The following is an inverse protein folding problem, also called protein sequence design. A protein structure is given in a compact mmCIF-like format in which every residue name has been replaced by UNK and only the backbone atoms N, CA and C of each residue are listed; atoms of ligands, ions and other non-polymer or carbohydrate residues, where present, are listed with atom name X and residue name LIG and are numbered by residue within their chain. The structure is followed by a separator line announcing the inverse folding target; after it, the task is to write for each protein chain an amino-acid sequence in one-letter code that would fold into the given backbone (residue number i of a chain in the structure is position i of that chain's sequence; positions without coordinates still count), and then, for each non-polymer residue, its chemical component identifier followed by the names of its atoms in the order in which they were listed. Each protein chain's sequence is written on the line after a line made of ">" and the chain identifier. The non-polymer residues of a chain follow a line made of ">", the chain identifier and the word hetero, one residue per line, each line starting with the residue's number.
data_IF_592496635926
#
_entry.id   IF_592496635926
#
_cell.length_a   1.000
_cell.length_b   1.000
_cell.length_c   1.000
_cell.angle_alpha   90.00
_cell.angle_beta   90.00
_cell.angle_gamma   90.00
#
_symmetry.space_group_name_H-M   'P 1'
#
loop_
_entity.id
_entity.type
_entity.pdbx_description
1 polymer ?
#
# COMPACT_ATOMS: atom_id res chain seq x y z
N UNK A 1 3.50 -40.26 -6.99
CA UNK A 1 4.03 -39.12 -5.74
C UNK A 1 4.82 -38.43 -6.32
N UNK A 2 4.98 -37.13 -6.02
CA UNK A 2 5.22 -35.84 -6.23
C UNK A 2 6.39 -35.07 -4.86
N UNK A 3 7.54 -34.90 -5.36
CA UNK A 3 7.81 -34.06 -4.54
C UNK A 3 8.75 -32.68 -4.82
N UNK A 4 7.79 -31.52 -4.36
CA UNK A 4 8.46 -30.22 -4.99
C UNK A 4 9.37 -30.07 -3.91
N UNK A 5 10.50 -29.64 -4.58
CA UNK A 5 11.85 -28.30 -3.96
C UNK A 5 11.98 -27.23 -4.37
N UNK A 6 11.98 -26.12 -3.04
CA UNK A 6 11.83 -24.94 -3.22
C UNK A 6 12.47 -24.24 -2.30
N UNK A 7 13.26 -23.45 -2.62
CA UNK A 7 13.84 -22.35 -1.89
C UNK A 7 12.92 -20.91 -1.20
N UNK A 8 11.56 -21.33 -1.40
CA UNK A 8 10.44 -20.61 -1.00
C UNK A 8 9.83 -21.03 -0.17
N UNK A 9 10.18 -20.58 1.47
CA UNK A 9 9.25 -21.21 2.73
C UNK A 9 8.00 -20.20 2.44
N UNK A 10 7.79 -18.97 1.58
CA UNK A 10 6.65 -18.21 1.78
C UNK A 10 5.87 -19.11 0.78
N UNK A 11 5.69 -19.65 -0.40
CA UNK A 11 5.15 -20.32 -1.14
C UNK A 11 4.54 -21.53 -0.35
N UNK A 12 5.55 -22.45 0.13
CA UNK A 12 5.44 -23.87 1.27
C UNK A 12 3.97 -23.64 2.33
N UNK A 13 4.52 -21.98 2.81
CA UNK A 13 3.49 -21.80 4.27
C UNK A 13 2.36 -21.32 3.55
N UNK A 14 2.11 -20.62 2.37
CA UNK A 14 0.62 -20.12 2.21
C UNK A 14 -0.09 -21.69 1.33
N UNK A 15 0.74 -22.65 1.13
CA UNK A 15 0.05 -24.08 0.59
C UNK A 15 -0.18 -25.16 1.94
N UNK A 16 0.32 -24.80 2.96
CA UNK A 16 0.26 -25.60 4.32
C UNK A 16 -0.34 -25.00 5.24
N UNK A 17 0.12 -23.98 5.89
CA UNK A 17 -0.12 -23.44 7.25
C UNK A 17 -0.75 -22.62 7.04
N UNK A 18 -1.02 -22.13 6.39
CA UNK A 18 -2.07 -20.36 5.90
C UNK A 18 -3.51 -20.85 5.30
N UNK A 19 -3.51 -21.79 4.54
CA UNK A 19 -4.19 -22.35 3.53
C UNK A 19 -5.65 -22.32 4.32
N UNK A 20 -5.68 -23.34 5.57
CA UNK A 20 -7.13 -23.48 6.26
C UNK A 20 -7.38 -21.96 6.23
N UNK A 21 -6.77 -21.11 7.08
CA UNK A 21 -6.90 -20.19 7.87
C UNK A 21 -7.97 -18.60 6.72
N UNK A 22 -6.77 -19.41 5.45
CA UNK A 22 -7.26 -18.29 4.40
C UNK A 22 -8.12 -18.48 3.90
N UNK A 23 -8.36 -20.23 3.69
CA UNK A 23 -10.31 -20.25 3.22
C UNK A 23 -11.54 -20.11 4.14
N UNK A 24 -10.94 -20.59 5.60
CA UNK A 24 -12.27 -19.70 6.13
C UNK A 24 -12.10 -18.36 6.07
N UNK A 25 -11.63 -17.19 6.38
CA UNK A 25 -12.00 -15.71 6.04
C UNK A 25 -11.54 -15.19 4.27
N UNK A 26 -12.22 -15.98 3.84
CA UNK A 26 -12.46 -15.55 2.67
C UNK A 26 -11.39 -15.27 1.65
N UNK A 27 -10.39 -15.28 1.96
CA UNK A 27 -9.05 -14.51 1.17
C UNK A 27 -9.19 -13.41 1.22
N UNK A 28 -9.79 -12.47 2.62
CA UNK A 28 -9.76 -11.28 2.68
C UNK A 28 -8.29 -10.92 3.07
N UNK A 29 -7.98 -9.98 2.05
CA UNK A 29 -6.62 -8.95 2.42
C UNK A 29 -5.53 -10.15 2.23
N UNK A 30 -5.38 -11.31 1.23
CA UNK A 30 -4.26 -12.48 1.12
C UNK A 30 -3.58 -11.95 0.13
N UNK A 31 -2.32 -10.85 0.12
CA UNK A 31 -1.73 -11.00 -1.46
C UNK A 31 -1.42 -11.97 -1.44
N UNK A 32 -1.56 -11.78 -3.33
CA UNK A 32 -1.57 -13.16 -4.22
C UNK A 32 -2.22 -14.38 -4.07
N UNK A 33 -3.33 -13.41 -3.68
CA UNK A 33 -4.60 -14.86 -3.61
C UNK A 33 -4.88 -15.58 -4.65
N UNK A 34 -4.78 -14.95 -5.78
CA UNK A 34 -5.64 -15.21 -7.25
C UNK A 34 -4.32 -16.45 -7.44
N UNK A 35 -2.79 -16.51 -7.92
CA UNK A 35 -2.29 -17.29 -7.81
C UNK A 35 -2.00 -18.31 -6.86
N UNK A 36 -2.45 -18.18 -5.39
CA UNK A 36 -2.27 -19.46 -4.74
C UNK A 36 -3.50 -20.10 -4.67
N UNK A 37 -4.68 -19.79 -4.85
CA UNK A 37 -5.82 -20.19 -5.08
C UNK A 37 -5.94 -21.33 -6.32
N UNK A 38 -5.65 -20.93 -7.01
CA UNK A 38 -5.00 -21.92 -8.24
C UNK A 38 -4.26 -22.85 -8.37
N UNK A 39 -3.25 -22.70 -7.81
CA UNK A 39 -2.58 -23.70 -7.30
C UNK A 39 -3.32 -24.84 -6.45
N UNK A 40 -3.53 -24.08 -5.01
CA UNK A 40 -4.72 -24.96 -4.35
C UNK A 40 -4.90 -26.10 -5.39
N UNK A 41 -6.02 -25.37 -6.59
CA UNK A 41 -7.02 -26.23 -7.37
C UNK A 41 -6.21 -27.07 -7.96
N UNK A 42 -5.03 -27.00 -8.76
CA UNK A 42 -4.13 -27.33 -9.18
C UNK A 42 -3.69 -29.02 -8.30
N UNK A 43 -3.27 -28.44 -7.36
CA UNK A 43 -2.66 -29.62 -6.17
C UNK A 43 -4.23 -30.70 -5.40
N UNK A 44 -5.41 -30.12 -5.41
CA UNK A 44 -6.73 -30.72 -5.08
C UNK A 44 -6.89 -31.83 -6.02
N UNK A 45 -6.48 -31.19 -7.34
CA UNK A 45 -6.90 -32.31 -8.32
C UNK A 45 -5.98 -34.04 -8.85
N UNK A 46 -4.94 -33.40 -7.81
CA UNK A 46 -3.69 -34.30 -8.00
C UNK A 46 -4.60 -35.88 -7.20
N UNK A 47 -4.11 -36.73 -7.69
CA UNK A 47 -4.71 -38.01 -6.91
C UNK A 47 -3.17 -38.87 -6.09
N UNK A 48 -2.17 -38.45 -6.95
CA UNK A 48 -0.79 -38.91 -5.90
C UNK A 48 -0.63 -37.60 -5.03
N UNK A 49 -0.05 -38.60 -3.93
CA UNK A 49 0.75 -37.82 -2.71
C UNK A 49 1.83 -36.54 -3.33
N UNK A 50 1.37 -35.36 -2.83
CA UNK A 50 2.29 -34.10 -2.88
C UNK A 50 3.04 -33.65 -1.52
N UNK A 51 4.50 -33.72 -2.10
CA UNK A 51 5.34 -32.97 -0.69
C UNK A 51 6.09 -31.61 -1.14
N UNK A 52 6.54 -31.40 -0.26
CA UNK A 52 6.97 -29.78 -0.21
C UNK A 52 8.19 -30.46 0.45
N UNK A 53 9.62 -29.74 -0.20
CA UNK A 53 11.13 -29.92 0.87
C UNK A 53 11.23 -28.35 0.42
N UNK A 54 11.67 -27.63 1.61
CA UNK A 54 12.21 -26.58 1.72
C UNK A 54 13.65 -26.85 1.73
N UNK A 55 14.92 -26.00 0.96
CA UNK A 55 16.41 -25.69 0.75
C UNK A 55 16.24 -24.42 1.18
N UNK A 56 17.80 -24.39 1.47
CA UNK A 56 18.62 -22.75 1.22
C UNK A 56 18.88 -22.93 0.28
N UNK A 57 18.15 -21.43 -0.10
CA UNK A 57 18.39 -20.94 -1.57
C UNK A 57 20.18 -20.63 -1.93
N UNK A 58 20.73 -20.30 -3.08
CA UNK A 58 22.29 -20.40 -3.33
C UNK A 58 22.84 -21.54 -2.92
N UNK A 59 22.76 -22.90 -2.18
CA UNK A 59 23.68 -23.26 -1.20
C UNK A 59 24.06 -24.80 -2.61
N UNK A 60 24.75 -24.27 -3.66
CA UNK A 60 24.62 -25.39 -4.70
C UNK A 60 24.37 -26.56 -5.63
N UNK A 61 22.79 -26.41 -4.99
CA UNK A 61 21.22 -27.32 -5.55
C UNK A 61 21.46 -26.94 -7.03
N UNK A 62 22.06 -27.69 -7.98
CA UNK A 62 21.88 -27.53 -9.21
C UNK A 62 20.36 -27.39 -10.15
N UNK A 63 19.34 -28.00 -9.65
CA UNK A 63 18.21 -28.18 -10.15
C UNK A 63 17.80 -26.88 -9.41
N UNK A 64 17.89 -26.30 -7.93
CA UNK A 64 17.41 -25.22 -7.69
C UNK A 64 18.15 -23.80 -8.72
N UNK A 65 19.49 -24.15 -8.19
CA UNK A 65 19.84 -22.91 -9.33
C UNK A 65 19.77 -22.97 -10.78
N UNK A 66 19.38 -23.60 -11.58
CA UNK A 66 18.77 -24.12 -12.89
C UNK A 66 16.99 -22.88 -12.86
N UNK A 67 16.67 -23.56 -11.25
CA UNK A 67 15.39 -22.80 -11.66
C UNK A 67 15.10 -21.57 -11.17
N UNK A 68 16.21 -20.81 -10.50
CA UNK A 68 16.45 -19.54 -9.90
C UNK A 68 17.09 -18.93 -11.40
N UNK A 69 17.87 -19.51 -12.33
CA UNK A 69 18.27 -18.78 -13.11
C UNK A 69 16.95 -18.29 -14.43
N UNK A 70 15.93 -19.72 -14.76
CA UNK A 70 15.20 -19.80 -15.55
C UNK A 70 13.48 -18.65 -15.13
N UNK A 71 13.64 -18.37 -13.70
CA UNK A 71 12.56 -16.92 -13.24
C UNK A 71 13.74 -15.84 -13.01
N UNK A 72 14.98 -15.78 -13.36
CA UNK A 72 15.25 -14.29 -13.68
C UNK A 72 15.27 -14.32 -15.03
N UNK A 73 15.39 -15.00 -15.94
CA UNK A 73 15.33 -14.91 -17.08
C UNK A 73 13.41 -14.91 -17.47
N UNK A 74 12.50 -15.52 -17.28
CA UNK A 74 11.40 -15.33 -17.00
C UNK A 74 10.85 -13.81 -16.59
N UNK A 75 11.46 -13.26 -15.60
CA UNK A 75 11.50 -11.35 -14.96
C UNK A 75 12.08 -10.69 -16.26
N UNK A 76 13.23 -11.25 -17.12
CA UNK A 76 13.25 -10.10 -17.79
C UNK A 76 13.07 -9.94 -19.29
N UNK A 77 11.34 -11.11 -19.31
CA UNK A 77 10.88 -10.80 -20.50
C UNK A 77 10.18 -9.59 -20.95
N UNK A 78 10.01 -9.22 -22.28
CA UNK A 78 9.60 -7.76 -22.10
C UNK A 78 7.98 -7.86 -21.81
N UNK A 79 7.25 -8.96 -22.16
CA UNK A 79 5.71 -9.23 -21.65
C UNK A 79 5.62 -10.04 -20.82
N UNK A 80 5.09 -10.38 -19.82
CA UNK A 80 4.70 -11.22 -18.95
C UNK A 80 3.97 -12.47 -20.19
N UNK A 81 3.97 -13.70 -19.36
CA UNK A 81 3.73 -15.19 -19.98
C UNK A 81 2.11 -15.02 -19.53
N UNK A 82 1.05 -15.45 -19.92
CA UNK A 82 -0.04 -15.81 -20.28
C UNK A 82 -0.57 -16.91 -19.72
N UNK A 83 -0.98 -17.26 -18.35
CA UNK A 83 -1.24 -18.16 -16.86
C UNK A 83 -2.61 -18.53 -17.18
N UNK A 84 -2.85 -19.86 -17.63
CA UNK A 84 -4.37 -19.90 -16.90
C UNK A 84 -4.71 -19.90 -15.39
N UNK A 85 -5.08 -19.04 -14.68
CA UNK A 85 -5.79 -19.54 -13.42
C UNK A 85 -7.69 -19.06 -12.86
N UNK A 86 -7.59 -20.27 -13.86
CA UNK A 86 -9.37 -20.27 -14.05
C UNK A 86 -9.47 -21.43 -12.88
N UNK A 87 -10.30 -21.15 -11.93
CA UNK A 87 -10.73 -22.35 -10.87
C UNK A 87 -12.47 -22.74 -11.25
N UNK A 88 -12.49 -23.89 -11.89
CA UNK A 88 -14.13 -24.26 -11.68
C UNK A 88 -14.77 -23.68 -10.37
N UNK A 89 -16.08 -23.07 -10.46
CA UNK A 89 -16.95 -22.51 -9.19
C UNK A 89 -17.24 -23.39 -8.27
N UNK A 90 -17.12 -24.47 -8.57
CA UNK A 90 -17.39 -26.17 -7.31
C UNK A 90 -16.32 -25.97 -6.38
N UNK A 91 -14.79 -25.08 -6.66
CA UNK A 91 -13.78 -25.23 -6.25
C UNK A 91 -12.97 -23.88 -5.89
N UNK A 92 -14.04 -23.09 -6.41
CA UNK A 92 -14.02 -21.44 -5.98
C UNK A 92 -14.65 -21.17 -4.49
N UNK A 93 -14.37 -21.51 -3.63
CA UNK A 93 -14.59 -20.83 -2.21
C UNK A 93 -15.07 -19.43 -2.07
N UNK A 94 -16.09 -18.88 -1.98
CA UNK A 94 -16.14 -17.48 -2.19
C UNK A 94 -16.46 -16.85 -0.58
N UNK A 95 -16.39 -16.08 -0.18
CA UNK A 95 -16.82 -15.22 0.70
C UNK A 95 -16.31 -15.95 2.70
N UNK A 96 -16.57 -15.56 3.34
CA UNK A 96 -15.55 -16.07 4.94
C UNK A 96 -16.72 -16.84 5.48
N UNK A 97 -16.16 -17.62 6.15
CA UNK A 97 -17.39 -18.51 6.86
C UNK A 97 -17.94 -17.76 7.79
N UNK A 98 -19.19 -17.85 8.83
CA UNK A 98 -20.02 -16.78 9.30
C UNK A 98 -19.33 -17.45 10.66
N UNK A 99 -18.65 -18.66 11.32
CA UNK A 99 -17.83 -18.51 12.11
C UNK A 99 -16.78 -17.82 12.34
N UNK A 100 -15.90 -17.62 11.33
CA UNK A 100 -14.49 -17.19 11.34
C UNK A 100 -14.72 -15.69 11.30
N UNK A 101 -15.56 -15.18 10.30
CA UNK A 101 -15.64 -13.64 10.13
C UNK A 101 -15.91 -12.78 11.65
N UNK A 102 -15.39 -11.67 11.90
CA UNK A 102 -15.23 -10.45 12.24
C UNK A 102 -15.39 -9.39 11.99
N UNK A 103 -16.17 -8.22 12.74
CA UNK A 103 -16.62 -7.54 12.43
C UNK A 103 -15.12 -6.54 11.71
N UNK A 104 -14.54 -6.53 11.80
CA UNK A 104 -13.08 -5.70 11.34
C UNK A 104 -12.23 -6.57 10.29
N UNK A 105 -12.90 -8.09 9.66
CA UNK A 105 -12.52 -9.12 8.27
C UNK A 105 -13.52 -8.19 7.85
N UNK A 106 -14.76 -8.20 8.67
CA UNK A 106 -15.97 -7.56 7.32
C UNK A 106 -15.66 -6.96 6.67
N UNK A 107 -15.23 -5.25 7.56
CA UNK A 107 -14.93 -4.03 6.97
C UNK A 107 -14.00 -4.24 5.90
N UNK A 108 -13.07 -4.86 6.48
CA UNK A 108 -11.82 -5.02 5.32
C UNK A 108 -11.60 -5.63 3.97
N UNK A 109 -12.78 -6.49 4.49
CA UNK A 109 -13.45 -7.07 2.71
C UNK A 109 -14.23 -5.87 1.95
N UNK A 110 -14.87 -5.50 2.93
CA UNK A 110 -16.09 -4.25 1.91
C UNK A 110 -14.66 -3.09 1.47
N UNK A 111 -13.88 -2.47 2.36
CA UNK A 111 -12.97 -1.58 1.70
C UNK A 111 -12.10 -2.59 0.34
N UNK A 112 -12.02 -3.03 0.57
CA UNK A 112 -11.12 -4.10 -0.85
C UNK A 112 -11.99 -4.26 -2.18
N UNK A 113 -13.15 -4.40 -2.09
CA UNK A 113 -14.43 -3.83 -3.03
C UNK A 113 -14.41 -2.23 -3.39
N UNK A 114 -14.58 -1.62 -2.37
CA UNK A 114 -14.56 -0.22 -2.97
C UNK A 114 -13.48 0.50 -3.61
N UNK A 115 -13.67 0.91 -4.79
CA UNK A 115 -12.77 1.23 -5.60
C UNK A 115 -11.68 2.72 -5.07
N UNK A 116 -10.83 2.73 -5.16
CA UNK A 116 -9.76 3.55 -4.33
C UNK A 116 -10.20 4.86 -5.24
N UNK A 117 -10.88 6.51 -4.82
CA UNK A 117 -11.05 7.39 -5.94
C UNK A 117 -9.56 8.29 -5.38
N UNK A 118 -8.98 8.35 -6.01
CA UNK A 118 -7.44 9.43 -5.33
C UNK A 118 -8.39 10.77 -5.07
N UNK A 119 -8.51 11.32 -3.60
CA UNK A 119 -8.53 13.04 -4.10
C UNK A 119 -7.56 13.67 -4.55
N UNK A 120 -7.91 14.64 -4.80
CA UNK A 120 -7.44 15.71 -5.83
C UNK A 120 -6.60 16.40 -5.15
N UNK A 121 -6.73 16.71 -4.02
CA UNK A 121 -5.88 17.73 -2.73
C UNK A 121 -4.99 16.62 -1.99
N UNK A 122 -4.89 15.46 -2.07
CA UNK A 122 -3.88 14.43 -1.78
C UNK A 122 -2.96 13.57 -3.28
N UNK A 123 -3.32 13.48 -3.96
CA UNK A 123 -2.34 13.54 -4.90
C UNK A 123 -1.51 14.41 -5.30
N UNK A 124 -1.91 15.97 -5.40
CA UNK A 124 -1.44 17.23 -5.85
C UNK A 124 -0.32 17.95 -4.55
N UNK A 125 -0.48 17.07 -2.91
CA UNK A 125 0.17 17.56 -2.17
C UNK A 125 1.29 16.34 -2.28
N UNK A 126 0.62 14.88 -2.38
CA UNK A 126 1.96 13.76 -3.17
C UNK A 126 2.80 14.48 -4.00
N UNK A 127 2.10 14.91 -5.18
CA UNK A 127 3.24 15.26 -6.46
C UNK A 127 4.10 16.69 -5.77
N UNK A 128 3.29 17.61 -5.21
CA UNK A 128 4.44 18.54 -4.76
C UNK A 128 5.86 18.52 -3.97
N UNK A 129 4.96 17.28 -2.91
CA UNK A 129 5.92 16.33 -1.73
C UNK A 129 7.63 16.24 -2.49
N UNK A 130 7.13 14.93 -3.46
CA UNK A 130 7.68 14.19 -4.13
C UNK A 130 8.92 15.02 -5.25
N UNK A 131 8.54 16.36 -5.59
CA UNK A 131 9.09 16.89 -6.32
C UNK A 131 10.12 17.80 -5.68
N UNK A 132 9.58 18.17 -4.77
CA UNK A 132 10.20 18.84 -3.30
C UNK A 132 11.27 18.11 -2.58
N UNK A 133 10.89 16.70 -2.64
CA UNK A 133 12.21 15.79 -2.48
C UNK A 133 13.47 15.32 -3.25
N UNK A 134 12.97 15.35 -4.52
CA UNK A 134 13.76 14.70 -5.67
C UNK A 134 14.42 16.13 -5.97
N UNK A 135 14.28 17.51 -5.60
CA UNK A 135 15.17 18.29 -5.88
C UNK A 135 16.37 19.10 -4.94
N UNK A 136 15.41 18.24 -3.31
CA UNK A 136 16.95 18.37 -2.23
C UNK A 136 17.70 16.68 -2.78
N UNK A 137 16.97 15.65 -2.53
CA UNK A 137 17.94 14.86 -2.49
C UNK A 137 18.49 14.12 -3.84
N UNK A 138 18.11 15.07 -4.95
CA UNK A 138 18.12 14.19 -6.31
C UNK A 138 17.68 12.40 -6.58
N UNK A 139 16.79 12.14 -5.56
CA UNK A 139 16.06 11.11 -5.33
C UNK A 139 14.54 11.02 -5.80
N UNK A 140 14.10 10.06 -6.43
CA UNK A 140 12.19 10.22 -7.05
C UNK A 140 11.90 9.36 -5.54
N UNK A 141 11.13 9.38 -4.67
CA UNK A 141 10.60 8.85 -4.11
C UNK A 141 9.10 8.27 -3.90
N UNK A 142 8.70 7.20 -3.78
CA UNK A 142 7.18 6.94 -4.24
C UNK A 142 6.22 7.37 -3.28
N UNK A 143 5.23 7.48 -3.79
CA UNK A 143 3.79 7.72 -2.75
C UNK A 143 3.64 6.94 -1.18
N UNK A 144 3.91 5.23 -1.34
CA UNK A 144 4.02 4.81 -0.08
C UNK A 144 5.54 5.17 0.92
N UNK A 145 6.50 5.38 0.24
CA UNK A 145 7.61 5.67 0.63
C UNK A 145 7.25 7.22 1.67
N UNK A 146 6.67 8.17 0.90
CA UNK A 146 6.47 9.59 1.48
C UNK A 146 5.48 8.82 2.57
N UNK A 147 4.23 8.64 2.36
CA UNK A 147 3.80 8.07 3.64
C UNK A 147 4.10 7.23 4.98
N UNK A 148 5.02 6.73 4.39
CA UNK A 148 5.58 5.64 5.52
C UNK A 148 6.34 7.04 6.24
N UNK A 149 7.16 7.55 5.67
CA UNK A 149 8.27 8.72 6.63
C UNK A 149 7.31 9.76 7.14
N UNK A 150 5.95 9.85 6.86
CA UNK A 150 5.10 10.94 7.61
C UNK A 150 4.27 9.89 8.70
N UNK A 151 4.52 9.02 9.02
CA UNK A 151 4.09 7.96 9.68
C UNK A 151 4.79 7.73 11.06
N UNK A 152 6.41 7.79 10.67
CA UNK A 152 7.57 7.35 11.18
C UNK A 152 7.93 7.63 13.03
N UNK A 153 7.62 6.29 13.66
CA UNK A 153 7.48 6.50 15.00
C UNK A 153 8.77 7.69 16.22
N UNK A 154 9.21 8.51 15.56
CA UNK A 154 10.17 9.62 15.74
C UNK A 154 9.82 10.69 15.72
N UNK A 155 8.32 10.43 14.77
CA UNK A 155 7.22 12.12 14.72
C UNK A 155 6.43 11.69 16.55
N UNK A 156 6.01 12.63 17.24
CA UNK A 156 4.96 12.37 17.66
C UNK A 156 3.72 12.26 17.42
N UNK A 157 2.92 11.32 18.04
CA UNK A 157 1.33 11.23 17.67
C UNK A 157 0.90 12.60 16.98
N UNK A 158 1.20 13.43 17.74
CA UNK A 158 0.09 15.24 17.21
C UNK A 158 1.28 15.42 16.36
N UNK A 159 2.33 15.22 15.39
CA UNK A 159 3.23 15.76 14.45
C UNK A 159 2.43 14.53 13.07
N UNK A 160 2.27 13.92 13.41
CA UNK A 160 1.77 12.52 12.13
C UNK A 160 0.26 12.61 12.08
N UNK A 161 -0.34 13.23 12.77
CA UNK A 161 -2.28 13.47 12.37
C UNK A 161 -1.73 14.97 11.83
N UNK A 162 -1.00 16.05 12.56
CA UNK A 162 -1.07 17.55 11.77
C UNK A 162 -0.55 17.00 10.07
N UNK A 163 0.57 16.14 9.80
CA UNK A 163 1.09 16.03 8.74
C UNK A 163 0.00 14.99 7.72
N UNK A 164 -0.25 14.15 8.44
CA UNK A 164 -1.40 13.55 7.85
C UNK A 164 -2.99 14.50 7.20
N UNK A 165 -3.33 15.14 8.01
CA UNK A 165 -4.44 16.34 7.80
C UNK A 165 -3.86 17.21 7.34
N UNK A 166 -2.57 17.76 6.94
CA UNK A 166 -2.37 18.51 6.06
C UNK A 166 -1.68 17.88 4.38
N UNK A 167 -1.34 16.96 4.77
CA UNK A 167 -1.83 15.85 3.46
C UNK A 167 -2.63 16.00 2.47
N UNK A 168 -3.69 15.30 3.06
CA UNK A 168 -5.03 15.32 2.87
C UNK A 168 -5.69 16.27 2.40
N UNK A 169 -5.30 17.68 3.29
CA UNK A 169 -6.00 19.29 2.63
C UNK A 169 -7.58 19.22 3.52
N UNK A 170 -7.56 18.40 4.77
CA UNK A 170 -8.92 18.19 5.62
C UNK A 170 -8.70 19.50 6.67
N UNK A 171 -7.51 20.09 6.57
CA UNK A 171 -8.06 21.33 7.09
C UNK A 171 -8.63 23.03 6.88
N UNK A 172 -10.07 23.12 7.65
CA UNK A 172 -10.53 24.32 7.39
C UNK A 172 -9.90 25.54 7.05
N UNK A 173 -9.26 25.87 5.75
CA UNK A 173 -8.19 26.89 5.38
C UNK A 173 -8.53 27.58 4.04
N UNK A 174 -8.08 28.61 3.96
CA UNK A 174 -8.30 29.28 2.22
C UNK A 174 -9.66 29.04 1.57
N UNK A 175 -9.35 28.26 0.58
CA UNK A 175 -10.11 27.69 -0.28
C UNK A 175 -11.56 26.74 0.17
N UNK A 176 -11.12 26.20 1.07
CA UNK A 176 -12.54 25.75 1.82
C UNK A 176 -13.65 26.59 2.27
N UNK A 177 -12.89 27.99 2.45
CA UNK A 177 -14.23 29.19 2.92
C UNK A 177 -14.69 29.96 1.98
N UNK A 178 -14.18 29.96 0.89
CA UNK A 178 -14.64 30.79 -0.34
C UNK A 178 -15.75 30.08 -0.99
N UNK A 179 -16.30 28.82 -0.13
CA UNK A 179 -17.73 28.37 -1.02
C UNK A 179 -18.76 28.25 0.09
N UNK A 180 -18.39 29.20 1.16
CA UNK A 180 -19.39 28.96 2.25
C UNK A 180 -19.84 30.27 2.47
N UNK A 181 -21.20 30.45 1.91
CA UNK A 181 -21.45 32.35 2.55
C UNK A 181 -21.56 32.79 3.90
N UNK A 182 -20.70 33.87 3.56
CA UNK A 182 -21.00 34.86 5.16
C UNK A 182 -19.94 34.59 5.44
N UNK A 183 -18.85 33.76 5.54
CA UNK A 183 -17.64 33.57 5.87
C UNK A 183 -16.56 33.17 5.07
N UNK A 184 -16.52 34.12 3.23
CA UNK A 184 -15.29 34.23 2.28
C UNK A 184 -14.30 34.53 3.13
N UNK A 185 -14.82 35.99 3.88
CA UNK A 185 -13.22 36.52 4.24
C UNK A 185 -12.13 35.55 5.17
N UNK A 186 -12.85 34.40 5.51
CA UNK A 186 -11.80 33.67 6.26
C UNK A 186 -10.45 32.77 5.53
N UNK A 187 -11.08 33.21 4.31
CA UNK A 187 -10.38 32.39 2.80
C UNK A 187 -8.60 32.75 2.58
N UNK A 188 -8.57 34.47 3.21
CA UNK A 188 -7.62 35.50 3.27
C UNK A 188 -6.62 35.02 4.41
N UNK A 189 -5.73 35.82 4.36
CA UNK A 189 -4.75 35.42 5.39
C UNK A 189 -5.00 36.65 6.09
N UNK A 190 -5.17 37.06 7.44
CA UNK A 190 -5.05 37.84 8.36
C UNK A 190 -4.18 39.04 8.59
N UNK A 191 -2.71 38.28 8.25
CA UNK A 191 -1.49 38.74 8.64
C UNK A 191 -0.93 39.32 7.47
N UNK A 192 -0.92 39.23 6.22
CA UNK A 192 -0.40 39.75 4.99
C UNK A 192 -1.36 40.42 4.03
N UNK A 193 -2.97 39.84 4.40
CA UNK A 193 -3.72 39.93 3.34
C UNK A 193 -4.02 39.21 1.98
N UNK A 194 -2.81 38.20 1.96
CA UNK A 194 -3.12 37.16 1.07
C UNK A 194 -4.50 36.82 0.79
N UNK A 195 -4.91 36.45 -0.59
CA UNK A 195 -5.97 35.94 -1.35
C UNK A 195 -6.20 34.82 -0.92
N UNK A 196 -5.22 33.68 -0.43
CA UNK A 196 -5.70 32.32 -0.06
C UNK A 196 -4.99 31.59 0.95
N UNK A 197 -5.44 31.92 2.17
CA UNK A 197 -4.49 31.27 3.13
C UNK A 197 -4.08 29.89 3.28
N UNK A 198 -3.53 29.27 2.08
CA UNK A 198 -2.95 27.94 2.06
C UNK A 198 -2.40 27.26 3.21
N UNK A 199 -1.98 25.83 3.60
CA UNK A 199 -0.79 25.58 4.41
C UNK A 199 0.65 25.96 4.33
N UNK A 200 0.76 25.58 2.93
CA UNK A 200 2.12 26.34 2.19
C UNK A 200 2.33 27.60 3.00
N UNK A 201 1.43 28.47 2.37
CA UNK A 201 1.45 29.81 3.42
C UNK A 201 1.86 30.64 4.51
N UNK A 202 0.80 29.36 5.26
CA UNK A 202 0.90 29.43 6.40
C UNK A 202 2.28 29.16 7.48
N UNK A 203 2.57 28.01 6.68
CA UNK A 203 4.16 27.50 7.14
C UNK A 203 5.06 28.21 6.60
N UNK A 204 5.30 28.21 5.37
CA UNK A 204 6.54 29.10 4.82
C UNK A 204 6.09 30.17 4.05
N UNK A 205 5.51 31.03 3.57
CA UNK A 205 5.58 31.89 2.43
C UNK A 205 4.96 33.38 3.44
N UNK A 206 4.13 33.21 4.23
CA UNK A 206 3.81 34.47 5.14
C UNK A 206 4.51 35.38 6.12
N UNK A 207 4.96 36.57 5.20
CA UNK A 207 6.04 37.66 5.73
C UNK A 207 5.95 37.85 7.40
N UNK A 208 4.26 38.04 7.69
CA UNK A 208 4.02 38.55 8.57
C UNK A 208 3.60 37.69 9.46
N UNK A 209 3.68 36.35 9.57
CA UNK A 209 3.51 35.46 10.17
C UNK A 209 4.56 34.77 11.35
N UNK A 210 4.55 34.56 12.54
CA UNK A 210 5.98 33.95 13.25
C UNK A 210 6.70 32.78 12.57
N UNK A 211 6.08 32.41 10.94
CA UNK A 211 7.08 31.33 10.42
C UNK A 211 8.23 31.70 10.34
N UNK A 212 8.63 33.03 9.97
CA UNK A 212 10.08 33.57 9.67
C UNK A 212 10.88 33.77 10.69
N UNK A 213 10.44 34.00 11.95
CA UNK A 213 10.82 33.48 13.35
C UNK A 213 11.30 32.20 13.69
N UNK A 214 10.40 31.44 14.05
CA UNK A 214 10.38 29.81 13.64
C UNK A 214 11.64 29.41 13.56
N UNK A 215 11.08 29.59 11.67
CA UNK A 215 12.60 28.55 10.54
C UNK A 215 13.92 30.02 11.26
N UNK A 216 13.79 30.60 11.83
CA UNK A 216 14.96 31.40 12.01
C UNK A 216 15.87 30.58 13.42
N UNK A 217 14.79 30.05 14.15
CA UNK A 217 15.43 29.42 15.32
C UNK A 217 15.58 27.74 15.57
N UNK A 218 14.79 27.66 14.25
CA UNK A 218 15.00 26.03 13.83
C UNK A 218 16.26 25.77 12.82
N UNK A 219 17.11 26.69 12.71
CA UNK A 219 18.47 26.52 12.05
C UNK A 219 19.67 26.23 13.01
#
# INVERSE_FOLDING_TARGET
>A
PITFITNSRYAINCLTKHLPTWEDTGWIGVVNSKFIKATVYQLRKRSAQTSFEWIKGHNGQNGNEQADKLAKEGANKPSADELDLHIPDDFNLQGAKLSAITQALAYKGIQEHIPFAPRRKTTSNLDVTQFTIQELTRQLETDTSIWTGCRHKDLSKKIRQFIYKAMHGTHRIGEYWTNIPTYEHRAQCTHCNANNESMEHILTDCPQNANSLIWSLAR
#
